data_IF_674508050126
#
_entry.id   IF_674508050126
#
_cell.length_a   1.000
_cell.length_b   1.000
_cell.length_c   1.000
_cell.angle_alpha   90.00
_cell.angle_beta   90.00
_cell.angle_gamma   90.00
#
_symmetry.space_group_name_H-M   'P 1'
#
loop_
_entity.id
_entity.type
_entity.pdbx_description
1 polymer ?
#
# COMPACT_ATOMS: atom_id res chain seq x y z
N UNK A 1 10.96 -14.10 31.94
CA UNK A 1 12.22 -14.53 31.89
C UNK A 1 13.49 -13.68 31.90
N UNK A 2 14.67 -13.41 32.87
CA UNK A 2 15.35 -12.78 32.77
C UNK A 2 16.56 -13.59 31.94
N UNK A 3 17.54 -13.30 31.05
CA UNK A 3 18.38 -13.70 30.40
C UNK A 3 19.40 -12.70 30.13
N UNK A 4 20.51 -13.02 29.70
CA UNK A 4 21.69 -12.32 29.24
C UNK A 4 21.99 -13.31 27.61
N UNK A 5 21.91 -12.06 26.47
CA UNK A 5 21.81 -12.64 25.39
C UNK A 5 23.07 -11.92 24.79
N UNK A 6 24.17 -12.29 24.16
CA UNK A 6 25.16 -11.59 23.32
C UNK A 6 24.68 -11.42 21.74
N UNK A 7 24.66 -10.61 21.39
CA UNK A 7 24.24 -10.14 19.70
C UNK A 7 25.33 -9.50 19.25
N UNK A 8 25.50 -10.02 17.99
CA UNK A 8 26.16 -9.45 16.87
C UNK A 8 26.12 -8.15 16.83
N UNK A 9 26.91 -7.25 16.60
CA UNK A 9 27.01 -5.31 16.07
C UNK A 9 26.15 -5.27 15.05
N UNK A 10 26.34 -5.55 13.89
CA UNK A 10 25.03 -5.36 13.35
C UNK A 10 23.25 -5.69 13.78
N UNK A 11 23.23 -6.74 14.14
CA UNK A 11 21.79 -6.90 15.12
C UNK A 11 21.70 -6.35 16.42
N UNK A 12 22.41 -5.70 16.78
CA UNK A 12 22.37 -4.62 18.21
C UNK A 12 22.07 -2.84 17.48
N UNK A 13 22.89 -2.84 16.58
CA UNK A 13 22.57 -1.65 15.78
C UNK A 13 21.04 -1.66 15.28
N UNK A 14 20.78 -2.65 14.76
CA UNK A 14 19.39 -2.55 13.93
C UNK A 14 18.08 -2.36 14.93
N UNK A 15 18.70 -3.42 16.22
CA UNK A 15 17.69 -3.03 17.38
C UNK A 15 17.45 -1.95 17.87
N UNK A 16 18.63 -1.35 18.27
CA UNK A 16 18.19 0.40 18.38
C UNK A 16 17.87 1.22 17.53
N UNK A 17 18.38 0.79 16.29
CA UNK A 17 17.47 2.23 15.19
C UNK A 17 16.25 1.52 15.45
N UNK A 18 15.70 0.16 15.12
CA UNK A 18 13.97 0.37 15.45
C UNK A 18 13.41 0.51 16.51
N UNK A 19 14.15 0.61 17.66
CA UNK A 19 13.94 1.13 19.77
C UNK A 19 13.58 2.82 19.30
N UNK A 20 14.81 3.24 18.23
CA UNK A 20 14.51 5.22 18.10
C UNK A 20 13.33 5.87 17.80
N UNK A 21 13.43 4.57 16.31
CA UNK A 21 12.66 5.18 15.63
C UNK A 21 11.02 4.98 16.12
N UNK A 22 10.66 3.43 16.69
CA UNK A 22 9.05 3.30 17.26
C UNK A 22 9.13 4.45 18.66
N UNK A 23 10.09 4.77 19.30
CA UNK A 23 9.96 4.83 20.77
C UNK A 23 9.53 4.15 21.81
N UNK A 24 10.12 2.41 21.63
CA UNK A 24 10.01 1.58 22.39
C UNK A 24 11.18 1.34 23.59
N UNK A 25 10.56 0.69 24.70
CA UNK A 25 11.60 -0.07 24.76
C UNK A 25 12.71 -0.99 24.37
N UNK A 26 13.86 -1.06 24.66
CA UNK A 26 14.45 -2.05 23.94
C UNK A 26 14.05 -3.45 24.09
N UNK A 27 13.76 -3.98 25.33
CA UNK A 27 13.32 -5.23 25.68
C UNK A 27 11.73 -5.55 25.00
N UNK A 28 11.14 -4.60 24.54
CA UNK A 28 9.73 -4.30 23.72
C UNK A 28 10.51 -5.11 22.58
N UNK A 29 11.32 -4.03 21.77
CA UNK A 29 11.62 -4.43 20.75
C UNK A 29 12.59 -5.93 20.01
N UNK A 30 13.12 -6.28 21.32
CA UNK A 30 13.79 -7.05 21.14
C UNK A 30 12.97 -8.42 21.16
N UNK A 31 11.72 -8.52 22.24
CA UNK A 31 10.91 -9.36 22.40
C UNK A 31 9.94 -9.67 21.26
N UNK A 32 9.54 -8.45 20.38
CA UNK A 32 8.78 -8.77 19.32
C UNK A 32 9.66 -9.36 18.17
N UNK A 33 10.96 -8.98 17.76
CA UNK A 33 11.69 -8.96 17.01
C UNK A 33 12.02 -10.97 17.49
N UNK A 34 11.97 -11.46 18.00
CA UNK A 34 11.98 -12.91 18.76
C UNK A 34 11.09 -13.81 18.60
N UNK A 35 10.06 -12.93 18.64
CA UNK A 35 8.08 -13.67 18.69
C UNK A 35 8.40 -13.93 17.13
N UNK A 36 8.51 -12.78 16.07
CA UNK A 36 8.10 -12.98 14.66
C UNK A 36 9.10 -13.74 14.20
N UNK A 37 10.31 -14.02 14.86
CA UNK A 37 11.53 -15.26 14.08
C UNK A 37 11.28 -16.19 14.40
N UNK A 38 10.30 -16.91 15.45
CA UNK A 38 10.23 -17.61 16.54
C UNK A 38 9.46 -18.54 15.91
N UNK A 39 8.31 -17.53 15.79
CA UNK A 39 6.36 -18.01 14.88
C UNK A 39 6.93 -17.17 13.78
N UNK A 40 7.30 -17.69 12.40
CA UNK A 40 7.50 -17.67 11.54
C UNK A 40 5.81 -17.59 10.81
N UNK A 41 5.51 -15.86 10.31
CA UNK A 41 4.12 -16.46 9.88
C UNK A 41 4.12 -17.34 9.36
N UNK A 42 2.91 -18.13 8.81
CA UNK A 42 2.65 -19.24 8.92
C UNK A 42 3.34 -19.33 7.11
N UNK A 43 4.13 -19.70 6.38
CA UNK A 43 4.61 -19.22 5.32
C UNK A 43 3.56 -19.23 4.08
N UNK A 44 3.75 -17.66 4.50
CA UNK A 44 2.80 -17.43 3.36
C UNK A 44 1.57 -18.63 2.91
N UNK A 45 1.05 -18.72 3.95
CA UNK A 45 0.11 -20.16 3.85
C UNK A 45 -1.28 -19.65 3.11
N UNK A 46 -0.97 -19.65 1.78
CA UNK A 46 -2.28 -19.28 0.66
C UNK A 46 -2.87 -17.61 1.04
N UNK A 47 -1.44 -16.57 0.97
CA UNK A 47 -2.64 -15.38 0.89
C UNK A 47 -3.23 -15.80 -0.21
N UNK A 48 -4.65 -15.93 0.10
CA UNK A 48 -5.85 -15.98 -0.90
C UNK A 48 -6.02 -14.67 -1.53
N UNK A 49 -5.26 -14.92 -3.03
CA UNK A 49 -5.25 -13.35 -4.02
C UNK A 49 -6.88 -13.03 -3.92
N UNK A 50 -6.66 -11.96 -3.70
CA UNK A 50 -8.05 -11.15 -3.24
C UNK A 50 -8.46 -10.54 -4.76
N UNK A 51 -9.01 -11.67 -5.89
CA UNK A 51 -9.94 -10.44 -6.74
C UNK A 51 -11.05 -10.01 -6.71
N UNK A 52 -11.02 -8.83 -7.19
CA UNK A 52 -11.75 -7.80 -7.09
C UNK A 52 -12.89 -7.99 -8.07
N UNK A 53 -14.15 -7.94 -7.89
CA UNK A 53 -15.01 -8.30 -8.81
C UNK A 53 -15.01 -6.69 -9.90
N UNK A 54 -15.15 -6.22 -10.76
CA UNK A 54 -15.63 -4.98 -11.41
C UNK A 54 -16.81 -5.15 -11.14
N UNK A 55 -17.67 -3.36 -10.73
CA UNK A 55 -18.65 -3.14 -10.72
C UNK A 55 -19.55 -2.64 -12.38
N UNK A 56 -20.04 -2.43 -12.87
CA UNK A 56 -20.28 -1.09 -13.90
C UNK A 56 -20.55 -0.12 -13.52
N UNK A 57 -19.95 0.76 -13.59
CA UNK A 57 -19.94 2.31 -12.82
C UNK A 57 -20.32 3.12 -13.86
N UNK A 58 -20.83 2.61 -14.97
CA UNK A 58 -21.39 3.37 -16.17
C UNK A 58 -20.67 4.20 -16.84
N UNK A 59 -19.23 2.80 -17.21
CA UNK A 59 -18.64 3.55 -18.41
C UNK A 59 -19.07 3.94 -19.86
N UNK A 60 -18.96 4.65 -20.15
CA UNK A 60 -19.50 5.19 -21.54
C UNK A 60 -18.64 4.96 -22.34
N UNK A 61 -17.47 4.81 -22.13
CA UNK A 61 -16.56 4.06 -23.36
C UNK A 61 -15.53 3.27 -23.06
N UNK A 62 -15.05 2.12 -24.06
CA UNK A 62 -14.21 1.34 -23.79
C UNK A 62 -12.75 1.85 -23.53
N UNK A 63 -11.39 1.29 -22.78
CA UNK A 63 -10.64 2.52 -22.22
C UNK A 63 -9.51 2.03 -23.21
N UNK A 64 -9.79 0.55 -23.88
CA UNK A 64 -9.33 -0.05 -24.82
C UNK A 64 -9.23 0.43 -26.21
N UNK A 65 -10.15 1.15 -26.41
CA UNK A 65 -10.48 1.74 -27.77
C UNK A 65 -9.89 3.23 -27.65
N UNK A 66 -8.88 3.38 -27.91
CA UNK A 66 -7.97 4.93 -27.97
C UNK A 66 -8.80 5.79 -28.74
N UNK A 67 -8.96 5.50 -29.56
CA UNK A 67 -9.79 6.69 -30.66
C UNK A 67 -11.01 6.91 -30.39
N UNK A 68 -11.85 6.05 -29.83
CA UNK A 68 -13.41 6.37 -29.05
C UNK A 68 -12.82 7.17 -27.95
N UNK A 69 -12.11 7.24 -27.16
CA UNK A 69 -11.93 7.77 -26.10
C UNK A 69 -11.68 9.30 -26.53
N UNK A 70 -10.69 9.36 -27.39
CA UNK A 70 -10.16 10.92 -27.92
C UNK A 70 -11.28 11.60 -28.19
N UNK A 71 -12.06 11.15 -29.31
CA UNK A 71 -13.34 11.37 -30.22
C UNK A 71 -13.99 12.12 -28.72
N UNK A 72 -14.72 11.44 -27.42
CA UNK A 72 -15.54 12.04 -26.58
C UNK A 72 -14.67 12.71 -25.55
N UNK A 73 -13.46 12.66 -25.34
CA UNK A 73 -12.82 14.21 -25.19
C UNK A 73 -12.40 15.32 -25.83
N UNK A 74 -12.70 15.11 -27.03
CA UNK A 74 -13.36 16.50 -27.94
C UNK A 74 -14.60 16.86 -28.20
N UNK A 75 -15.84 16.17 -27.44
CA UNK A 75 -16.49 16.31 -27.12
C UNK A 75 -16.97 17.46 -26.02
N UNK A 76 -16.56 16.88 -25.00
CA UNK A 76 -16.72 17.54 -23.87
C UNK A 76 -16.02 19.14 -24.05
N UNK A 77 -14.61 19.29 -24.73
CA UNK A 77 -13.96 20.17 -25.19
C UNK A 77 -14.40 21.60 -25.89
N UNK A 78 -15.86 20.99 -26.13
CA UNK A 78 -16.91 22.15 -26.79
C UNK A 78 -17.93 22.76 -26.09
N UNK A 79 -18.47 21.60 -25.23
CA UNK A 79 -19.86 21.86 -24.61
C UNK A 79 -19.53 23.53 -23.71
N UNK A 80 -18.03 23.42 -23.02
CA UNK A 80 -18.00 24.14 -22.06
C UNK A 80 -18.16 25.84 -23.17
N UNK A 81 -17.51 26.17 -24.43
CA UNK A 81 -17.60 26.73 -25.81
C UNK A 81 -19.26 27.75 -26.26
N UNK A 82 -19.92 26.90 -25.42
CA UNK A 82 -21.22 27.20 -26.11
C UNK A 82 -22.32 27.59 -24.75
N UNK A 83 -22.17 28.94 -24.55
CA UNK A 83 -22.98 29.45 -23.89
C UNK A 83 -22.57 31.44 -24.23
N UNK A 84 -23.66 31.92 -24.64
CA UNK A 84 -23.79 33.43 -24.68
C UNK A 84 -23.79 33.89 -23.54
N UNK A 85 -23.66 35.17 -23.41
CA UNK A 85 -23.06 36.09 -22.46
C UNK A 85 -24.76 36.46 -21.82
N UNK A 86 -25.04 36.32 -21.11
CA UNK A 86 -26.44 36.27 -20.66
C UNK A 86 -26.20 37.71 -19.75
N UNK A 87 -27.17 38.80 -20.48
CA UNK A 87 -27.07 39.85 -20.05
C UNK A 87 -27.84 40.08 -18.71
#
# INVERSE_FOLDING_TARGET
MRTTVTLDDDVAAELVARQRAERRSFKAVLNETLRAGLHPASPAGDAKVVYTHPRPLGARVDIADVSAVIAMLDEEKYAHLAHPPRS
#
